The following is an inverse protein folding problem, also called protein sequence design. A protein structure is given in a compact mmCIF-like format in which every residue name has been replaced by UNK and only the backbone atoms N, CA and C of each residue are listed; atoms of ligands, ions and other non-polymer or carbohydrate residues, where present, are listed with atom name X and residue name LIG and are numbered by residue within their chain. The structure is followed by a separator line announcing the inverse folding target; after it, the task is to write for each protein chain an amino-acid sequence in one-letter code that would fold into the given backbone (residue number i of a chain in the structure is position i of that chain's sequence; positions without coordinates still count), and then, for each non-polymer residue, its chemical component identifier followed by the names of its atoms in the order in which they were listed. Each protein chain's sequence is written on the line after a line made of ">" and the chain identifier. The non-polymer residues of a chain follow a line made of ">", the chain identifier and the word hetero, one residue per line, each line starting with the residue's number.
data_IF_091791840339
#
_entry.id   IF_091791840339
#
_cell.length_a   1.000
_cell.length_b   1.000
_cell.length_c   1.000
_cell.angle_alpha   90.00
_cell.angle_beta   90.00
_cell.angle_gamma   90.00
#
_symmetry.space_group_name_H-M   'P 1'
#
loop_
_entity.id
_entity.type
_entity.pdbx_description
1 polymer ?
#
# COMPACT_ATOMS: atom_id res chain seq x y z
N UNK A 1 16.17 -10.28 -16.27
CA UNK A 1 16.69 -8.63 -15.50
C UNK A 1 15.30 -8.62 -15.00
N UNK A 2 15.83 -7.97 -13.61
CA UNK A 2 14.69 -7.64 -12.68
C UNK A 2 14.97 -6.19 -12.45
N UNK A 3 13.43 -5.68 -12.99
CA UNK A 3 13.14 -4.04 -13.11
C UNK A 3 12.77 -3.84 -11.69
N UNK A 4 13.33 -2.36 -11.17
CA UNK A 4 12.55 -2.45 -10.01
C UNK A 4 12.88 -0.42 -9.76
N UNK A 5 11.41 -0.53 -9.17
CA UNK A 5 11.11 1.00 -9.17
C UNK A 5 11.13 1.62 -7.72
N UNK A 6 11.87 2.43 -7.28
CA UNK A 6 12.02 3.29 -6.10
C UNK A 6 10.86 4.42 -5.54
N UNK A 7 10.28 4.03 -4.65
CA UNK A 7 8.97 5.04 -4.45
C UNK A 7 9.52 5.52 -3.22
N UNK A 8 9.96 6.92 -2.82
CA UNK A 8 10.23 7.41 -1.44
C UNK A 8 8.81 8.48 -0.97
N UNK A 9 7.95 7.19 -0.44
CA UNK A 9 6.66 7.63 0.05
C UNK A 9 6.57 7.40 1.55
N UNK A 10 5.52 8.01 1.94
CA UNK A 10 5.17 7.96 3.34
C UNK A 10 3.79 7.37 3.23
N UNK A 11 3.59 7.07 4.50
CA UNK A 11 1.72 6.82 4.66
C UNK A 11 0.14 7.92 4.54
N UNK A 12 1.13 9.17 4.58
CA UNK A 12 0.68 10.43 4.83
C UNK A 12 0.53 10.52 3.86
N UNK A 13 1.94 10.50 2.56
CA UNK A 13 1.54 10.67 1.45
C UNK A 13 0.62 10.18 0.69
N UNK A 14 0.63 8.93 0.89
CA UNK A 14 -0.39 7.75 -0.01
C UNK A 14 -2.14 8.41 0.56
N UNK A 15 -2.21 8.74 1.59
CA UNK A 15 -3.45 9.16 2.39
C UNK A 15 -3.71 10.46 1.49
N UNK A 16 -3.07 11.52 1.43
CA UNK A 16 -3.26 12.85 0.63
C UNK A 16 -3.22 12.62 -1.12
N UNK A 17 -2.88 11.73 -1.17
CA UNK A 17 -2.54 11.98 -2.99
C UNK A 17 -4.14 10.90 -3.56
N UNK A 18 -4.30 12.75 -4.47
CA UNK A 18 -5.80 12.12 -4.98
C UNK A 18 -6.26 11.32 -5.80
N UNK A 19 -4.90 11.34 -6.88
CA UNK A 19 -5.28 10.09 -8.21
C UNK A 19 -4.29 9.35 -7.94
N UNK A 20 -4.37 8.22 -6.77
CA UNK A 20 -3.38 7.44 -6.94
C UNK A 20 -2.89 6.59 -7.51
N UNK A 21 -3.90 5.49 -8.30
CA UNK A 21 -3.82 4.57 -8.97
C UNK A 21 -2.94 5.67 -10.53
N UNK A 22 -2.94 6.76 -10.44
CA UNK A 22 -2.33 7.25 -11.92
C UNK A 22 -0.95 7.20 -11.73
N UNK A 23 -0.66 8.78 -10.21
CA UNK A 23 0.39 8.15 -9.65
C UNK A 23 1.32 7.45 -9.56
N UNK A 24 0.94 5.92 -8.95
CA UNK A 24 1.30 4.73 -8.54
C UNK A 24 1.39 3.15 -9.36
N UNK A 25 -0.01 3.62 -9.93
CA UNK A 25 -0.14 2.44 -11.02
C UNK A 25 -1.36 1.34 -9.86
N UNK A 26 -1.36 0.12 -10.62
CA UNK A 26 -2.03 -1.15 -9.75
C UNK A 26 -1.21 -2.43 -9.99
N UNK A 27 -1.02 -2.89 -8.68
CA UNK A 27 -0.27 -4.34 -8.76
C UNK A 27 -1.55 -5.38 -8.98
N UNK A 28 -0.77 -6.60 -9.43
CA UNK A 28 -1.35 -7.92 -8.95
C UNK A 28 -0.94 -8.44 -7.86
N UNK A 29 0.20 -7.83 -7.08
CA UNK A 29 0.45 -8.33 -5.71
C UNK A 29 0.85 -7.02 -4.70
N UNK A 30 0.55 -6.69 -3.44
CA UNK A 30 0.93 -6.00 -2.82
C UNK A 30 1.32 -6.62 -0.99
N UNK A 31 2.34 -6.40 -1.19
CA UNK A 31 3.60 -7.30 0.37
C UNK A 31 3.81 -5.77 1.22
N UNK A 32 3.25 -5.85 2.51
CA UNK A 32 3.76 -5.18 3.61
C UNK A 32 4.27 -6.27 5.09
N UNK A 33 5.32 -5.54 5.46
CA UNK A 33 5.89 -5.87 7.02
C UNK A 33 6.29 -5.33 7.54
N UNK A 34 5.56 -5.46 8.78
CA UNK A 34 5.86 -4.34 9.91
C UNK A 34 5.20 -2.97 9.86
N UNK A 35 4.30 -3.00 9.01
CA UNK A 35 4.09 -1.10 8.82
C UNK A 35 2.62 -0.96 9.94
N UNK A 36 1.57 -2.04 9.94
CA UNK A 36 0.52 -2.24 10.53
C UNK A 36 0.67 -2.23 12.08
N UNK A 37 1.52 -2.80 12.70
CA UNK A 37 2.04 -2.76 14.04
C UNK A 37 2.33 -1.46 15.09
N UNK A 38 2.41 -0.05 13.99
CA UNK A 38 2.29 1.03 14.28
C UNK A 38 1.37 1.95 14.28
N UNK A 39 0.79 1.54 13.61
CA UNK A 39 -0.69 2.11 13.40
C UNK A 39 -1.45 1.91 14.02
N UNK A 40 -1.94 3.24 14.53
CA UNK A 40 -3.67 3.40 15.44
C UNK A 40 -4.74 3.03 14.39
N UNK A 41 -5.96 2.16 15.14
CA UNK A 41 -6.81 1.71 13.86
C UNK A 41 -7.32 2.22 12.77
N UNK A 42 -7.91 3.78 13.24
CA UNK A 42 -8.63 4.66 12.15
C UNK A 42 -7.05 4.80 10.63
N UNK A 43 -5.94 4.64 10.99
CA UNK A 43 -5.06 5.22 9.71
C UNK A 43 -4.96 3.71 9.27
N UNK A 44 -4.93 2.70 10.12
CA UNK A 44 -4.72 1.22 9.31
C UNK A 44 -5.55 0.94 8.71
N UNK A 45 -6.76 1.84 9.00
CA UNK A 45 -8.19 1.24 7.84
C UNK A 45 -7.68 2.07 7.16
N UNK A 46 -7.74 3.80 6.71
CA UNK A 46 -7.75 4.51 5.70
C UNK A 46 -6.18 3.60 5.15
N UNK A 47 -5.02 3.70 5.51
CA UNK A 47 -3.68 2.79 4.24
C UNK A 47 -4.55 1.88 3.68
N UNK A 48 -5.30 0.74 4.64
CA UNK A 48 -5.39 -0.61 4.06
C UNK A 48 -6.82 -0.32 2.53
N UNK A 49 -7.59 0.86 2.71
CA UNK A 49 -8.61 1.18 1.90
C UNK A 49 -7.71 1.53 0.42
N UNK A 50 -6.53 2.42 0.98
CA UNK A 50 -5.71 2.51 -0.24
C UNK A 50 -5.08 1.80 -1.13
N UNK A 51 -4.58 0.93 -0.14
CA UNK A 51 -3.86 -0.13 -0.72
C UNK A 51 -4.81 -1.44 -1.77
N UNK A 52 -5.92 -0.97 -1.47
CA UNK A 52 -7.05 -2.34 -1.76
C UNK A 52 -7.42 -1.23 -3.05
N UNK A 53 -7.44 0.41 -3.41
CA UNK A 53 -7.40 0.44 -4.86
C UNK A 53 -6.46 0.10 -5.77
N UNK A 54 -5.24 0.03 -5.13
CA UNK A 54 -3.85 -0.18 -6.01
C UNK A 54 -3.93 -1.60 -6.01
N UNK A 55 -5.16 -2.57 -5.91
CA UNK A 55 -4.61 -3.89 -5.99
C UNK A 55 -5.65 -3.95 -6.94
N UNK A 56 -5.18 -4.94 -7.90
CA UNK A 56 -5.97 -5.64 -9.50
C UNK A 56 -7.05 -6.33 -8.81
N UNK A 57 -8.02 -6.13 -9.45
CA UNK A 57 -8.88 -7.22 -9.68
C UNK A 57 -8.45 -8.59 -9.79
N UNK A 58 -8.59 -9.91 -8.34
CA UNK A 58 -8.08 -11.52 -8.36
C UNK A 58 -6.47 -10.98 -7.79
N UNK A 59 -6.16 -9.61 -7.94
CA UNK A 59 -4.96 -9.68 -6.79
C UNK A 59 -4.61 -9.71 -5.78
N UNK A 60 -3.28 -10.34 -4.99
CA UNK A 60 -3.23 -10.92 -3.52
C UNK A 60 -2.47 -9.90 -2.90
N UNK A 61 -3.10 -9.32 -1.37
CA UNK A 61 -2.80 -8.15 -0.78
C UNK A 61 -2.43 -8.82 0.51
N UNK A 62 -0.97 -8.82 0.82
CA UNK A 62 0.00 -9.97 2.36
C UNK A 62 0.16 -8.85 3.15
N UNK A 63 -0.51 -8.49 4.12
CA UNK A 63 0.05 -8.07 5.15
C UNK A 63 0.52 -8.43 6.30
N UNK A 64 1.50 -8.38 6.79
CA UNK A 64 2.68 -9.24 7.54
C UNK A 64 2.92 -8.00 8.84
N UNK A 65 2.59 -8.65 10.41
CA UNK A 65 3.26 -7.87 11.34
C UNK A 65 4.53 -8.19 12.35
N UNK A 66 5.10 -7.89 12.53
CA UNK A 66 6.24 -8.50 13.57
C UNK A 66 5.83 -8.73 14.73
N UNK A 67 5.23 -9.50 15.48
CA UNK A 67 5.01 -9.96 16.39
C UNK A 67 6.24 -10.83 17.03
#
# INVERSE_FOLDING_TARGET
>A
KIEVDYLNASVRTMLATRQLIKEWGQFDFIYSMGLFDYLTPPVATAVLGRLYQLLKPGGDMLIGNFH
#
